data_IF_205834124875
#
_entry.id   IF_205834124875
#
_cell.length_a   1.000
_cell.length_b   1.000
_cell.length_c   1.000
_cell.angle_alpha   90.00
_cell.angle_beta   90.00
_cell.angle_gamma   90.00
#
_symmetry.space_group_name_H-M   'P 1'
#
loop_
_entity.id
_entity.type
_entity.pdbx_description
1 polymer ?
#
# COMPACT_ATOMS: atom_id res chain seq x y z
N UNK A 1 5.43 -21.86 -9.54
CA UNK A 1 5.19 -20.67 -9.73
C UNK A 1 3.96 -19.94 -8.88
N UNK A 2 3.64 -19.55 -7.57
CA UNK A 2 2.29 -19.13 -7.02
C UNK A 2 2.11 -17.75 -7.66
N UNK A 3 0.61 -17.98 -7.99
CA UNK A 3 0.02 -17.15 -8.85
C UNK A 3 -0.22 -16.34 -7.86
N UNK A 4 0.36 -15.21 -8.14
CA UNK A 4 -0.59 -13.88 -7.05
C UNK A 4 -1.34 -14.08 -7.01
N UNK A 5 -2.15 -13.99 -6.38
CA UNK A 5 -4.14 -14.16 -6.26
C UNK A 5 -4.75 -12.59 -6.34
N UNK A 6 -3.53 -11.68 -5.84
CA UNK A 6 -4.18 -10.30 -5.89
C UNK A 6 -3.91 -9.05 -6.96
N UNK A 7 -5.04 -8.86 -7.21
CA UNK A 7 -5.36 -7.86 -8.01
C UNK A 7 -4.56 -6.79 -7.41
N UNK A 8 -3.46 -6.58 -8.01
CA UNK A 8 -2.21 -5.51 -8.03
C UNK A 8 -2.98 -4.23 -8.11
N UNK A 9 -3.74 -3.83 -9.88
CA UNK A 9 -4.23 -2.94 -9.86
C UNK A 9 -5.41 -2.43 -9.06
N UNK A 10 -6.31 -3.15 -8.74
CA UNK A 10 -7.23 -2.85 -7.47
C UNK A 10 -6.53 -2.35 -6.54
N UNK A 11 -5.47 -2.80 -6.20
CA UNK A 11 -4.88 -2.10 -5.13
C UNK A 11 -4.05 -0.62 -4.74
N UNK A 12 -4.12 -0.83 -6.22
CA UNK A 12 -3.32 0.73 -6.88
C UNK A 12 -4.57 1.51 -6.75
N UNK A 13 -5.29 1.00 -7.20
CA UNK A 13 -6.52 1.90 -7.70
C UNK A 13 -6.88 2.26 -6.21
N UNK A 14 -7.45 1.33 -5.63
CA UNK A 14 -8.28 1.86 -3.67
C UNK A 14 -6.76 2.65 -3.32
N UNK A 15 -5.45 2.95 -3.45
CA UNK A 15 -4.61 3.40 -3.00
C UNK A 15 -4.60 4.74 -2.88
N UNK A 16 -4.74 5.26 -4.93
CA UNK A 16 -5.28 6.40 -5.40
C UNK A 16 -6.65 6.85 -4.77
N UNK A 17 -7.71 6.36 -4.53
CA UNK A 17 -9.05 6.54 -4.11
C UNK A 17 -8.65 7.37 -2.85
N UNK A 18 -8.30 6.48 -1.94
CA UNK A 18 -7.64 6.36 -0.47
C UNK A 18 -6.63 8.10 -0.75
N UNK A 19 -5.83 8.25 -1.37
CA UNK A 19 -5.20 9.33 -1.27
C UNK A 19 -5.85 10.91 -2.26
N UNK A 20 -6.93 10.51 -3.08
CA UNK A 20 -7.21 11.63 -3.35
C UNK A 20 -8.16 11.95 -2.02
N UNK A 21 -9.16 11.50 -1.85
CA UNK A 21 -9.99 11.46 -0.27
C UNK A 21 -9.32 12.41 0.40
N UNK A 22 -8.31 11.69 1.03
CA UNK A 22 -7.19 12.34 1.99
C UNK A 22 -7.09 13.89 1.38
N UNK A 23 -6.34 14.32 0.09
CA UNK A 23 -6.36 15.31 -0.35
C UNK A 23 -7.34 16.45 -0.50
N UNK A 24 -8.53 15.68 -0.99
CA UNK A 24 -9.71 16.69 -1.14
C UNK A 24 -10.42 16.96 0.12
N UNK A 25 -9.74 17.17 1.56
CA UNK A 25 -10.91 16.79 2.71
C UNK A 25 -11.78 16.02 2.55
N UNK A 26 -11.93 15.14 2.45
CA UNK A 26 -12.95 13.93 2.47
C UNK A 26 -12.27 12.88 2.96
N UNK A 27 -11.91 12.93 4.19
CA UNK A 27 -10.85 12.14 5.01
C UNK A 27 -12.25 11.30 5.92
N UNK A 28 -13.74 11.46 5.72
CA UNK A 28 -15.08 10.83 6.61
C UNK A 28 -14.96 9.65 5.38
N UNK A 29 -14.50 9.71 4.20
CA UNK A 29 -14.77 8.96 3.28
C UNK A 29 -13.63 7.48 3.09
N UNK A 30 -12.86 8.02 3.52
CA UNK A 30 -10.91 7.96 3.15
C UNK A 30 -11.26 6.53 5.07
N UNK A 31 -11.49 7.66 5.64
CA UNK A 31 -11.58 6.26 7.11
C UNK A 31 -12.48 5.33 7.46
N UNK A 32 -13.60 5.60 6.13
CA UNK A 32 -14.81 4.60 6.37
C UNK A 32 -14.08 3.50 5.73
N UNK A 33 -13.60 3.47 4.66
CA UNK A 33 -12.90 2.22 3.41
C UNK A 33 -11.43 1.75 4.23
N UNK A 34 -10.99 2.95 5.24
CA UNK A 34 -9.19 2.32 5.59
C UNK A 34 -9.85 0.78 6.42
N UNK A 35 -10.55 0.29 7.10
CA UNK A 35 -10.83 -1.28 7.65
C UNK A 35 -10.29 -1.90 6.38
N UNK A 36 -11.12 -2.03 5.26
CA UNK A 36 -10.99 -2.51 4.31
C UNK A 36 -9.59 -2.56 3.61
N UNK A 37 -9.41 -1.42 3.30
CA UNK A 37 -8.05 -1.05 2.49
C UNK A 37 -7.14 -1.80 3.08
N UNK A 38 -6.83 -2.01 4.85
CA UNK A 38 -6.15 -2.64 5.23
C UNK A 38 -5.88 -3.93 5.15
N UNK A 39 -7.46 -4.41 5.17
CA UNK A 39 -7.18 -5.73 4.74
C UNK A 39 -6.13 -6.34 3.53
N UNK A 40 -7.02 -5.78 2.42
CA UNK A 40 -6.36 -6.16 0.93
C UNK A 40 -4.69 -5.82 1.16
N UNK A 41 -4.37 -4.55 1.93
CA UNK A 41 -3.03 -4.37 1.84
C UNK A 41 -2.55 -5.63 2.93
N UNK A 42 -2.37 -6.11 3.60
CA UNK A 42 -2.37 -7.16 4.84
C UNK A 42 -2.00 -8.37 3.60
N UNK A 43 -2.98 -8.89 2.99
CA UNK A 43 -3.32 -10.14 1.94
C UNK A 43 -1.64 -9.95 0.85
N UNK A 44 -1.74 -8.58 0.68
CA UNK A 44 -0.56 -8.61 -0.13
C UNK A 44 0.96 -8.35 0.50
N UNK A 45 0.85 -7.87 1.78
CA UNK A 45 2.03 -8.02 2.55
C UNK A 45 2.31 -9.86 2.77
N UNK A 46 1.51 -10.39 2.88
CA UNK A 46 1.38 -11.86 3.70
C UNK A 46 1.55 -12.59 2.20
N UNK A 47 1.41 -12.32 0.49
CA UNK A 47 1.60 -13.12 -0.51
C UNK A 47 2.92 -12.91 -0.58
N UNK A 48 3.80 -11.59 -0.52
CA UNK A 48 5.28 -11.04 -0.64
C UNK A 48 6.05 -11.85 0.41
N UNK A 49 5.80 -12.02 1.24
CA UNK A 49 6.59 -12.41 2.21
C UNK A 49 6.38 -14.69 2.07
N UNK A 50 5.14 -15.09 1.35
CA UNK A 50 4.95 -16.21 1.66
C UNK A 50 5.53 -16.39 -0.08
N UNK A 51 5.91 -15.72 -0.96
CA UNK A 51 6.15 -16.11 -2.21
C UNK A 51 7.87 -16.49 -1.79
N UNK A 52 8.52 -16.13 -0.84
CA UNK A 52 10.12 -16.78 -0.54
C UNK A 52 10.78 -15.81 -1.57
N UNK A 53 10.12 -14.85 -2.42
CA UNK A 53 11.03 -14.10 -3.48
C UNK A 53 12.69 -13.95 -2.95
N UNK A 54 13.36 -14.47 -3.08
CA UNK A 54 14.68 -14.83 -2.71
C UNK A 54 15.48 -13.33 -2.93
N UNK A 55 14.91 -12.80 -4.40
CA UNK A 55 15.15 -11.27 -4.60
C UNK A 55 14.19 -10.25 -4.48
N UNK A 56 13.64 -10.00 -3.39
CA UNK A 56 12.61 -9.23 -2.78
C UNK A 56 13.61 -8.56 -1.66
N UNK A 57 14.54 -7.80 -1.98
CA UNK A 57 15.05 -7.18 -1.54
C UNK A 57 14.69 -6.51 0.13
N UNK A 58 15.09 -7.26 1.41
CA UNK A 58 14.74 -6.50 2.70
C UNK A 58 14.63 -5.00 2.86
N UNK A 59 14.92 -4.58 1.90
CA UNK A 59 15.02 -3.04 1.72
C UNK A 59 13.15 -2.60 1.70
N UNK A 60 12.41 -3.62 0.02
CA UNK A 60 10.77 -3.18 0.35
C UNK A 60 10.17 -3.83 1.06
N UNK A 61 10.14 -5.06 1.87
CA UNK A 61 9.25 -5.03 3.27
C UNK A 61 9.31 -3.64 4.26
N UNK A 62 10.93 -3.44 4.52
CA UNK A 62 10.63 -2.49 5.44
C UNK A 62 10.27 -1.22 4.94
N UNK A 63 10.67 -0.79 3.59
CA UNK A 63 9.54 -0.05 2.88
C UNK A 63 8.10 -0.01 3.05
N UNK A 64 7.44 -0.84 2.79
CA UNK A 64 6.14 -1.06 3.63
C UNK A 64 6.01 -0.61 4.75
N UNK A 65 6.98 -1.55 5.76
CA UNK A 65 6.58 -1.75 7.44
C UNK A 65 6.95 -0.23 7.60
N UNK A 66 7.18 0.66 7.37
CA UNK A 66 7.70 2.09 7.11
C UNK A 66 6.67 3.25 6.71
N UNK A 67 6.33 3.08 5.99
CA UNK A 67 4.88 3.52 5.06
C UNK A 67 3.59 2.90 6.02
N UNK A 68 3.54 1.74 6.35
CA UNK A 68 2.43 1.69 7.62
C UNK A 68 2.61 2.18 8.74
N UNK A 69 3.60 2.74 9.22
CA UNK A 69 3.95 3.45 10.59
C UNK A 69 3.70 4.79 10.12
N UNK A 70 3.68 5.21 9.52
CA UNK A 70 3.89 6.72 8.80
C UNK A 70 2.14 7.11 8.55
N UNK A 71 1.46 6.01 8.27
CA UNK A 71 0.21 5.96 8.07
C UNK A 71 -0.60 6.08 9.03
N UNK A 72 -0.45 4.89 10.06
CA UNK A 72 -0.69 5.14 11.57
C UNK A 72 -0.65 6.59 12.28
N UNK A 73 0.65 6.63 11.90
CA UNK A 73 1.21 8.33 12.46
C UNK A 73 0.18 9.57 11.87
N UNK A 74 0.05 9.41 10.79
CA UNK A 74 -0.63 10.20 10.28
C UNK A 74 -2.17 10.62 10.80
N UNK A 75 -3.35 9.29 10.81
CA UNK A 75 -3.79 8.77 11.17
C UNK A 75 -4.41 9.46 13.06
N UNK A 76 -3.23 9.30 13.99
CA UNK A 76 -3.12 9.49 15.09
C UNK A 76 -3.06 10.89 15.25
N UNK A 77 -2.52 11.77 14.80
CA UNK A 77 -2.21 12.90 14.62
C UNK A 77 -3.55 13.92 13.41
N UNK A 78 -4.24 12.73 13.29
CA UNK A 78 -5.34 13.96 12.30
C UNK A 78 -4.78 14.50 10.86
N UNK A 79 -3.84 14.34 10.59
CA UNK A 79 -3.06 14.94 9.30
C UNK A 79 -3.11 14.74 8.13
N UNK A 80 -4.40 14.77 7.72
CA UNK A 80 -4.84 14.48 6.62
C UNK A 80 -4.41 14.44 5.18
N UNK A 81 -4.06 15.65 4.90
CA UNK A 81 -2.97 16.11 4.19
C UNK A 81 -1.81 14.98 3.42
N UNK A 82 -1.00 14.62 5.25
CA UNK A 82 0.29 13.91 5.17
C UNK A 82 -0.31 12.66 4.74
N UNK A 83 -1.56 12.24 5.39
CA UNK A 83 -1.92 10.72 4.97
C UNK A 83 -2.06 10.87 3.23
N UNK A 84 -2.72 11.79 3.01
CA UNK A 84 -3.17 11.79 0.97
C UNK A 84 -1.78 11.87 0.77
N UNK A 85 -0.47 12.36 0.92
CA UNK A 85 0.80 12.38 0.21
C UNK A 85 1.44 10.65 0.65
N UNK A 86 1.60 10.24 1.64
CA UNK A 86 1.46 9.25 1.88
C UNK A 86 1.17 7.98 0.82
N UNK A 87 -0.21 7.72 0.77
CA UNK A 87 -1.04 7.14 -0.07
C UNK A 87 -0.41 7.12 -1.66
N UNK A 88 -0.16 8.51 -2.39
CA UNK A 88 0.51 8.77 -3.26
C UNK A 88 1.78 9.04 -3.36
N UNK A 89 2.01 9.38 -2.76
CA UNK A 89 3.68 9.71 -3.19
C UNK A 89 5.12 8.50 -2.73
N UNK A 90 4.71 7.90 -1.21
CA UNK A 90 5.13 6.45 -1.01
C UNK A 90 4.68 5.56 -1.14
N UNK A 91 3.31 4.62 -0.73
CA UNK A 91 2.78 3.73 -1.11
C UNK A 91 2.77 3.51 -2.25
N UNK A 92 2.24 4.01 -3.18
CA UNK A 92 1.93 3.72 -5.00
C UNK A 92 3.07 3.49 -5.46
N UNK A 93 3.94 4.27 -5.05
CA UNK A 93 5.63 4.15 -6.00
C UNK A 93 5.93 3.10 -5.07
N UNK A 94 6.00 2.35 -4.04
CA UNK A 94 6.30 0.87 -3.28
C UNK A 94 5.28 -0.32 -4.16
N UNK A 95 4.45 -0.36 -4.38
CA UNK A 95 3.26 -1.26 -4.85
C UNK A 95 3.81 -1.36 -6.39
N UNK A 96 4.10 -0.12 -7.00
CA UNK A 96 4.91 -0.52 -8.42
C UNK A 96 6.23 -1.02 -8.79
N UNK A 97 6.67 -0.74 -7.80
CA UNK A 97 7.94 -1.66 -7.70
C UNK A 97 8.22 -2.85 -7.61
N UNK A 98 6.97 -3.52 -6.63
CA UNK A 98 6.80 -4.79 -6.43
C UNK A 98 6.09 -5.79 -7.34
N UNK A 99 5.40 -5.28 -8.44
CA UNK A 99 4.87 -5.36 -9.32
C UNK A 99 5.69 -5.43 -10.40
N UNK A 100 6.52 -4.59 -10.45
CA UNK A 100 7.37 -4.71 -11.50
C UNK A 100 8.18 -5.75 -11.31
N UNK A 101 8.96 -5.87 -9.88
CA UNK A 101 9.82 -7.09 -9.53
C UNK A 101 8.65 -9.19 -10.08
N UNK A 102 7.73 -8.53 -9.85
CA UNK A 102 6.62 -9.92 -10.00
C UNK A 102 6.77 -10.16 -11.68
N UNK A 103 6.73 -9.31 -12.31
CA UNK A 103 6.37 -9.08 -13.80
C UNK A 103 7.95 -9.56 -15.04
N UNK A 104 8.84 -9.03 -14.04
CA UNK A 104 9.98 -9.39 -14.58
C UNK A 104 10.93 -11.36 -14.11
N UNK A 105 9.83 -11.52 -13.52
CA UNK A 105 10.47 -13.36 -12.87
C UNK A 105 8.99 -14.21 -13.76
N UNK A 106 8.49 -13.39 -14.64
CA UNK A 106 7.75 -14.61 -15.21
C UNK A 106 8.18 -14.13 -16.84
#
# INVERSE_FOLDING_TARGET
MNDIKINIEDLKSQILIMGNYFQCLEEKKALYLISEFTNELYKFYSELVNARIQDMDNRNLLSLNNCFKDIIEGIKNEDYIYLGDIFIYKLLPIVNKVENMFTKLV
#
